data_IF_105675581055
#
_entry.id   IF_105675581055
#
_cell.length_a   1.000
_cell.length_b   1.000
_cell.length_c   1.000
_cell.angle_alpha   90.00
_cell.angle_beta   90.00
_cell.angle_gamma   90.00
#
_symmetry.space_group_name_H-M   'P 1'
#
loop_
_entity.id
_entity.type
_entity.pdbx_description
1 polymer ?
#
# COMPACT_ATOMS: atom_id res chain seq x y z
N UNK A 1 -14.12 7.77 -17.27
CA UNK A 1 -13.44 8.47 -17.89
C UNK A 1 -12.47 9.99 -17.21
N UNK A 2 -12.58 10.21 -16.41
CA UNK A 2 -12.04 11.33 -15.04
C UNK A 2 -10.87 10.60 -14.51
N UNK A 3 -11.34 9.37 -13.47
CA UNK A 3 -10.25 8.55 -12.78
C UNK A 3 -9.39 7.37 -14.01
N UNK A 4 -9.82 7.58 -14.86
CA UNK A 4 -8.42 7.09 -15.98
C UNK A 4 -7.61 7.80 -16.51
N UNK A 5 -8.43 9.10 -16.83
CA UNK A 5 -7.51 9.95 -17.18
C UNK A 5 -6.27 10.39 -15.95
N UNK A 6 -6.42 10.47 -14.93
CA UNK A 6 -5.89 11.01 -13.77
C UNK A 6 -4.90 9.95 -13.42
N UNK A 7 -5.20 8.68 -13.40
CA UNK A 7 -4.61 7.94 -13.51
C UNK A 7 -3.13 7.63 -14.63
N UNK A 8 -3.50 7.74 -15.99
CA UNK A 8 -2.77 7.98 -16.74
C UNK A 8 -1.66 9.25 -16.32
N UNK A 9 -1.92 10.37 -15.82
CA UNK A 9 -1.17 11.61 -16.07
C UNK A 9 -0.45 11.30 -14.93
N UNK A 10 -1.13 10.86 -13.46
CA UNK A 10 -0.27 10.13 -12.30
C UNK A 10 1.14 9.09 -12.95
N UNK A 11 0.71 8.11 -13.71
CA UNK A 11 1.65 7.27 -14.04
C UNK A 11 2.96 7.99 -14.94
N UNK A 12 2.71 9.36 -15.95
CA UNK A 12 3.38 9.53 -16.63
C UNK A 12 4.75 10.71 -15.60
N UNK A 13 3.92 11.48 -14.39
CA UNK A 13 4.74 11.81 -13.63
C UNK A 13 5.25 10.97 -13.05
N UNK A 14 5.19 10.18 -12.69
CA UNK A 14 6.20 8.48 -11.83
C UNK A 14 6.77 8.54 -12.99
N UNK A 15 6.95 8.12 -13.97
CA UNK A 15 7.44 7.01 -14.77
C UNK A 15 9.02 8.66 -15.02
N UNK A 16 8.24 9.56 -15.75
CA UNK A 16 9.57 11.11 -15.76
C UNK A 16 10.22 11.25 -15.15
N UNK A 17 9.31 11.57 -13.63
CA UNK A 17 10.21 11.39 -12.43
C UNK A 17 11.55 10.45 -11.96
N UNK A 18 10.83 9.04 -12.39
CA UNK A 18 11.65 7.96 -11.79
C UNK A 18 13.24 8.12 -12.64
N UNK A 19 12.30 8.41 -14.49
CA UNK A 19 13.69 8.46 -14.70
C UNK A 19 14.76 9.42 -14.72
N UNK A 20 13.98 10.58 -14.60
CA UNK A 20 14.47 11.79 -14.11
C UNK A 20 15.45 11.30 -12.73
N UNK A 21 14.98 10.98 -11.62
CA UNK A 21 15.94 10.15 -10.53
C UNK A 21 17.22 9.34 -10.69
N UNK A 22 17.10 8.23 -11.39
CA UNK A 22 18.07 7.32 -12.01
C UNK A 22 19.01 7.91 -12.90
N UNK A 23 18.33 8.67 -13.77
CA UNK A 23 19.07 9.55 -14.85
C UNK A 23 20.67 10.28 -13.95
N UNK A 24 19.68 11.27 -12.79
CA UNK A 24 20.72 12.04 -11.58
C UNK A 24 22.16 11.29 -11.03
N UNK A 25 21.71 9.81 -10.73
CA UNK A 25 22.73 8.90 -9.87
C UNK A 25 23.79 8.74 -11.25
N UNK A 26 23.48 9.26 -12.56
CA UNK A 26 24.71 9.29 -13.23
C UNK A 26 25.32 10.69 -13.26
N UNK A 27 24.53 11.57 -13.61
CA UNK A 27 24.55 13.36 -13.56
C UNK A 27 25.66 13.96 -12.69
N UNK A 28 25.23 13.52 -11.55
CA UNK A 28 25.33 14.54 -10.73
C UNK A 28 26.88 14.28 -10.33
N UNK A 29 28.01 15.10 -9.95
CA UNK A 29 29.04 15.05 -9.42
C UNK A 29 29.54 15.31 -8.15
N UNK A 30 30.13 14.37 -7.72
CA UNK A 30 30.77 14.52 -6.25
C UNK A 30 31.84 14.24 -6.28
N UNK A 31 32.91 15.03 -5.04
CA UNK A 31 34.27 14.67 -5.07
C UNK A 31 35.69 15.40 -5.90
N UNK A 32 36.26 15.41 -6.07
CA UNK A 32 37.47 16.26 -6.94
C UNK A 32 37.86 15.71 -8.29
N UNK A 33 36.80 14.65 -8.22
CA UNK A 33 37.69 13.42 -9.52
C UNK A 33 36.26 13.56 -10.57
N UNK A 34 35.14 13.70 -9.85
CA UNK A 34 34.10 13.74 -10.86
C UNK A 34 33.90 13.72 -11.92
N UNK A 35 34.21 15.42 -12.31
CA UNK A 35 34.16 15.72 -13.80
C UNK A 35 34.51 15.22 -14.61
N UNK A 36 35.79 13.96 -14.04
CA UNK A 36 36.55 13.25 -15.27
C UNK A 36 35.88 12.08 -15.74
N UNK A 37 34.42 11.87 -15.28
CA UNK A 37 33.95 10.78 -15.51
C UNK A 37 32.55 10.85 -16.55
N UNK A 38 32.81 10.78 -17.58
CA UNK A 38 31.50 11.09 -18.20
C UNK A 38 30.15 10.31 -18.00
N UNK A 39 28.93 10.57 -17.52
CA UNK A 39 27.57 10.10 -17.29
C UNK A 39 27.64 8.57 -18.66
N UNK A 40 27.71 8.72 -19.01
CA UNK A 40 27.62 7.12 -20.11
C UNK A 40 28.19 6.24 -19.31
N UNK A 41 29.57 6.44 -18.99
CA UNK A 41 30.82 5.74 -18.62
C UNK A 41 30.68 5.00 -17.55
N UNK A 42 29.46 5.99 -16.54
CA UNK A 42 28.76 5.22 -15.04
C UNK A 42 27.80 4.67 -15.70
N UNK A 43 27.04 4.75 -16.62
CA UNK A 43 25.80 3.89 -17.03
C UNK A 43 26.60 2.69 -17.55
N UNK A 44 27.22 2.53 -18.44
CA UNK A 44 27.83 1.48 -19.12
C UNK A 44 28.51 0.42 -17.83
N UNK A 45 29.48 1.03 -17.11
CA UNK A 45 29.71 0.36 -15.74
C UNK A 45 29.04 -0.14 -14.58
N UNK A 46 27.84 0.69 -14.66
CA UNK A 46 26.52 0.23 -13.92
C UNK A 46 26.16 -1.25 -14.31
N UNK A 47 25.90 -1.14 -15.90
CA UNK A 47 25.28 -2.00 -16.65
C UNK A 47 25.90 -3.33 -16.32
N UNK A 48 27.08 -2.98 -16.89
CA UNK A 48 28.52 -4.45 -16.19
C UNK A 48 28.13 -5.06 -15.32
N UNK A 49 28.54 -3.63 -14.19
CA UNK A 49 28.26 -4.46 -12.40
C UNK A 49 27.30 -5.15 -12.16
N UNK A 50 26.22 -5.32 -13.19
CA UNK A 50 24.82 -5.68 -12.89
C UNK A 50 25.07 -7.08 -13.29
N UNK A 51 25.14 -7.38 -14.46
CA UNK A 51 25.58 -8.50 -15.20
C UNK A 51 26.60 -9.53 -14.76
N UNK A 52 27.93 -9.09 -14.07
CA UNK A 52 28.62 -9.82 -13.59
C UNK A 52 28.08 -9.94 -12.10
N UNK A 53 27.45 -9.34 -11.61
CA UNK A 53 26.50 -9.94 -10.25
C UNK A 53 25.66 -11.39 -10.48
N UNK A 54 25.05 -10.62 -11.47
CA UNK A 54 23.80 -12.08 -12.25
C UNK A 54 24.45 -13.40 -13.00
N UNK A 55 26.06 -13.53 -13.31
CA UNK A 55 26.03 -14.31 -13.63
C UNK A 55 27.37 -14.79 -12.93
N UNK A 56 27.82 -14.53 -11.87
CA UNK A 56 28.67 -14.94 -10.67
C UNK A 56 28.31 -15.65 -9.37
N UNK A 57 28.96 -16.05 -8.54
CA UNK A 57 28.39 -16.36 -7.41
C UNK A 57 27.73 -15.44 -6.66
N UNK A 58 28.41 -14.07 -6.79
CA UNK A 58 27.53 -13.00 -5.85
C UNK A 58 25.90 -12.72 -6.27
N UNK A 59 25.57 -13.70 -6.84
CA UNK A 59 23.89 -13.97 -7.30
C UNK A 59 23.71 -14.66 -5.82
N UNK A 60 24.33 -15.38 -4.90
CA UNK A 60 23.53 -15.72 -3.77
C UNK A 60 24.34 -14.93 -3.04
N UNK A 61 24.76 -13.99 -2.55
CA UNK A 61 25.12 -12.77 -1.82
C UNK A 61 24.23 -11.79 -1.82
N UNK A 62 23.42 -11.61 -3.30
CA UNK A 62 22.50 -10.67 -3.98
C UNK A 62 21.14 -10.93 -3.27
N UNK A 63 20.98 -12.72 -3.26
CA UNK A 63 19.72 -12.96 -2.68
C UNK A 63 19.45 -13.42 -0.95
N UNK A 64 20.71 -13.17 -0.51
CA UNK A 64 20.82 -13.44 0.61
C UNK A 64 20.86 -11.74 0.85
N UNK A 65 21.21 -10.73 1.15
CA UNK A 65 21.11 -9.12 1.50
C UNK A 65 19.39 -8.54 0.68
N UNK A 66 18.91 -9.49 -0.31
CA UNK A 66 17.63 -8.99 -0.43
C UNK A 66 16.52 -9.81 0.36
N UNK A 67 16.87 -11.16 0.76
CA UNK A 67 16.07 -11.12 1.30
C UNK A 67 15.92 -11.04 3.15
N UNK A 68 17.43 -11.03 3.58
CA UNK A 68 17.80 -10.42 5.25
C UNK A 68 17.57 -9.52 5.27
N UNK A 69 18.50 -8.17 4.98
CA UNK A 69 18.48 -6.79 4.72
C UNK A 69 17.29 -5.86 4.09
N UNK A 70 16.74 -6.37 3.19
CA UNK A 70 16.02 -5.53 2.37
C UNK A 70 14.00 -6.30 2.50
N UNK A 71 13.94 -7.34 2.58
CA UNK A 71 12.83 -7.85 2.48
C UNK A 71 12.66 -7.86 4.56
N UNK A 72 13.15 -8.59 4.68
CA UNK A 72 13.04 -8.83 6.71
C UNK A 72 13.92 -7.63 7.12
N UNK A 73 14.74 -6.87 6.75
CA UNK A 73 15.05 -5.54 7.38
C UNK A 73 15.79 -5.61 8.47
N UNK A 74 16.44 -7.13 8.76
CA UNK A 74 17.63 -7.25 9.58
C UNK A 74 18.58 -6.09 10.36
N UNK A 75 19.02 -5.30 9.62
CA UNK A 75 19.70 -4.20 10.39
C UNK A 75 18.62 -3.59 11.32
N UNK A 76 17.73 -3.18 10.81
CA UNK A 76 16.21 -2.43 11.77
C UNK A 76 15.92 -3.14 12.44
N UNK A 77 16.15 -4.04 13.20
CA UNK A 77 15.58 -5.14 14.23
C UNK A 77 16.93 -5.36 14.70
N UNK A 78 18.00 -5.64 13.84
CA UNK A 78 19.20 -5.73 15.35
C UNK A 78 19.46 -4.34 16.22
N UNK A 79 19.36 -2.95 15.51
CA UNK A 79 19.05 -1.71 15.94
C UNK A 79 18.31 -0.89 17.06
N UNK A 80 16.94 -1.64 16.53
CA UNK A 80 15.57 -1.49 17.73
C UNK A 80 14.45 -2.13 17.27
N UNK A 81 14.16 -2.86 17.34
CA UNK A 81 12.69 -4.38 16.98
C UNK A 81 11.92 -3.41 17.20
N UNK A 82 11.21 -2.41 18.37
CA UNK A 82 10.06 -1.67 17.99
C UNK A 82 10.15 -0.60 16.65
N UNK A 83 11.14 -0.18 16.25
CA UNK A 83 11.02 0.68 15.51
C UNK A 83 11.19 -0.38 13.84
N UNK A 84 11.72 -1.67 14.22
CA UNK A 84 11.20 -2.25 12.85
C UNK A 84 10.17 -2.94 12.96
N UNK A 85 9.79 -2.92 13.85
CA UNK A 85 7.57 -3.67 13.75
C UNK A 85 7.07 -2.88 13.27
N UNK A 86 7.06 -1.18 14.07
CA UNK A 86 6.55 -0.03 13.37
C UNK A 86 6.22 -0.15 11.19
N UNK A 87 7.65 -0.16 11.33
CA UNK A 87 8.17 0.19 9.69
C UNK A 87 8.04 -1.13 8.65
N UNK A 88 7.83 -2.88 9.46
CA UNK A 88 7.29 -3.66 9.02
C UNK A 88 6.14 -3.81 8.35
N UNK A 89 4.72 -3.24 9.42
CA UNK A 89 3.88 -2.99 9.95
C UNK A 89 3.34 -2.15 8.46
N UNK A 90 3.68 -0.85 8.38
CA UNK A 90 3.84 -0.08 7.28
C UNK A 90 4.02 -0.95 5.43
N UNK A 91 5.08 -1.83 6.14
CA UNK A 91 5.83 -2.33 4.83
C UNK A 91 5.11 -3.51 4.24
N UNK A 92 5.33 -3.83 4.78
CA UNK A 92 4.61 -5.56 4.95
C UNK A 92 3.17 -5.12 4.23
N UNK A 93 2.05 -4.03 5.00
CA UNK A 93 1.13 -3.83 5.01
C UNK A 93 0.72 -3.50 3.74
N UNK A 94 1.34 -2.41 3.55
CA UNK A 94 1.51 -1.85 2.31
C UNK A 94 1.74 -2.36 1.06
N UNK A 95 2.81 -2.83 0.71
CA UNK A 95 3.26 -4.08 -0.57
C UNK A 95 2.29 -5.14 -0.65
N UNK A 96 1.60 -5.32 0.82
CA UNK A 96 0.63 -6.60 0.10
C UNK A 96 -0.62 -6.00 0.01
N UNK A 97 -1.26 -5.15 0.60
CA UNK A 97 -2.10 -4.64 -0.42
C UNK A 97 -1.71 -3.85 -1.62
N UNK A 98 -0.66 -3.32 -2.01
CA UNK A 98 -0.69 -2.66 -3.57
C UNK A 98 -0.56 -4.02 -4.22
N UNK A 99 0.26 -5.31 -4.15
CA UNK A 99 -0.24 -6.35 -4.78
C UNK A 99 -1.16 -7.39 -5.12
N UNK A 100 -2.28 -7.09 -3.91
CA UNK A 100 -3.38 -7.79 -3.44
C UNK A 100 -4.59 -7.20 -4.19
N UNK A 101 -4.58 -5.71 -4.06
CA UNK A 101 -5.86 -4.73 -4.16
C UNK A 101 -5.68 -3.57 -5.50
N UNK A 102 -4.21 -3.20 -5.48
CA UNK A 102 -4.10 -1.98 -6.59
C UNK A 102 -3.74 -2.65 -8.57
N UNK A 103 -2.83 -4.03 -7.59
CA UNK A 103 -2.69 -4.53 -8.88
C UNK A 103 -3.34 -5.94 -9.22
N UNK A 104 -4.31 -6.24 -8.58
CA UNK A 104 -5.34 -7.57 -8.46
C UNK A 104 -4.94 -8.03 -9.81
N UNK A 105 -5.38 -7.64 -11.02
CA UNK A 105 -6.06 -7.79 -12.41
C UNK A 105 -4.44 -8.33 -13.15
N UNK A 106 -3.46 -7.59 -11.91
CA UNK A 106 -2.38 -8.01 -13.23
C UNK A 106 -1.20 -9.47 -12.45
N UNK A 107 -1.52 -9.26 -10.77
CA UNK A 107 -0.73 -10.02 -9.90
C UNK A 107 -1.21 -10.85 -9.78
N UNK A 108 -2.98 -10.93 -8.21
CA UNK A 108 -3.57 -11.81 -7.65
C UNK A 108 -4.76 -12.37 -8.63
N UNK A 109 -5.05 -11.86 -9.75
CA UNK A 109 -5.81 -12.53 -10.34
C UNK A 109 -5.01 -13.69 -11.78
N UNK A 110 -4.13 -13.10 -11.47
CA UNK A 110 -2.87 -14.33 -12.26
C UNK A 110 -2.37 -15.09 -11.62
N UNK A 111 -2.34 -15.15 -10.55
CA UNK A 111 -1.84 -16.53 -9.47
C UNK A 111 -3.08 -17.19 -8.97
N UNK A 112 -4.04 -16.48 -8.79
CA UNK A 112 -5.29 -16.88 -7.95
C UNK A 112 -6.59 -16.92 -9.43
N UNK A 113 -6.93 -17.98 -9.61
CA UNK A 113 -8.17 -17.76 -10.69
C UNK A 113 -9.43 -17.65 -10.51
N UNK A 114 -9.89 -18.08 -8.96
CA UNK A 114 -10.85 -17.99 -8.81
C UNK A 114 -10.52 -16.54 -7.88
N UNK A 115 -9.90 -15.12 -7.65
CA UNK A 115 -9.58 -14.37 -6.90
C UNK A 115 -10.52 -13.43 -7.03
N UNK A 116 -11.79 -13.18 -5.58
CA UNK A 116 -12.79 -11.70 -5.66
C UNK A 116 -12.25 -11.47 -4.67
N UNK A 117 -12.21 -10.13 -4.01
CA UNK A 117 -11.73 -8.98 -3.22
C UNK A 117 -12.74 -8.97 -2.16
N UNK A 118 -14.03 -9.64 -2.35
CA UNK A 118 -15.18 -9.90 -1.48
C UNK A 118 -15.17 -11.40 -0.95
N UNK A 119 -14.28 -12.46 -1.84
CA UNK A 119 -14.32 -14.07 -1.47
C UNK A 119 -13.21 -13.68 -0.19
N UNK A 120 -13.48 -14.47 1.03
CA UNK A 120 -12.23 -14.96 2.04
C UNK A 120 -11.72 -16.16 0.87
N UNK A 121 -10.36 -15.87 1.04
CA UNK A 121 -9.62 -15.49 2.25
C UNK A 121 -9.01 -14.41 1.35
N UNK A 122 -9.16 -13.35 0.73
CA UNK A 122 -9.04 -12.58 0.12
C UNK A 122 -9.36 -11.10 1.08
N UNK A 123 -10.67 -10.99 1.27
CA UNK A 123 -11.59 -10.28 2.21
C UNK A 123 -10.66 -9.91 3.54
N UNK A 124 -10.44 -11.04 4.24
CA UNK A 124 -9.94 -11.32 5.04
C UNK A 124 -8.66 -10.44 5.32
N UNK A 125 -7.73 -11.03 4.51
CA UNK A 125 -6.22 -10.63 4.31
C UNK A 125 -6.05 -8.59 4.00
N UNK A 126 -7.23 -8.54 3.18
CA UNK A 126 -7.06 -7.31 3.15
C UNK A 126 -7.13 -6.08 4.48
N UNK A 127 -8.16 -6.61 4.74
CA UNK A 127 -8.41 -6.23 5.88
C UNK A 127 -7.26 -6.26 6.75
N UNK A 128 -6.86 -7.36 7.18
CA UNK A 128 -5.51 -7.53 7.62
C UNK A 128 -4.08 -6.59 7.18
N UNK A 129 -4.31 -6.51 6.10
CA UNK A 129 -3.19 -5.55 5.71
C UNK A 129 -3.43 -3.99 5.84
N UNK A 130 -4.68 -3.29 5.57
CA UNK A 130 -5.05 -2.21 5.57
C UNK A 130 -4.74 -2.06 7.38
N UNK A 131 -4.85 -3.20 8.47
CA UNK A 131 -4.81 -2.79 9.93
C UNK A 131 -3.54 -2.93 10.18
N UNK A 132 -2.55 -3.61 9.34
CA UNK A 132 -0.77 -3.54 9.69
C UNK A 132 -0.36 -2.17 9.33
N UNK A 133 -0.80 -1.45 8.17
CA UNK A 133 -0.67 -0.11 7.68
C UNK A 133 -0.98 1.02 9.11
N UNK A 134 -2.32 0.65 9.16
CA UNK A 134 -2.85 2.13 10.49
C UNK A 134 -2.55 1.75 11.69
N UNK A 135 -1.75 0.69 12.10
CA UNK A 135 -1.32 0.39 13.62
C UNK A 135 0.23 0.86 13.50
N UNK A 136 0.63 0.48 12.32
CA UNK A 136 2.18 0.98 11.74
C UNK A 136 2.00 2.33 12.17
N UNK A 137 0.96 3.37 10.66
CA UNK A 137 1.27 4.28 10.89
C UNK A 137 0.84 5.29 12.30
N UNK A 138 -0.12 4.99 12.88
CA UNK A 138 -0.78 5.07 14.88
C UNK A 138 0.61 5.02 15.86
N UNK A 139 1.94 3.95 15.52
CA UNK A 139 3.06 4.06 16.45
C UNK A 139 3.94 4.58 15.76
N UNK A 140 3.97 5.21 14.03
CA UNK A 140 5.23 6.11 13.28
C UNK A 140 4.46 7.74 14.24
N UNK A 141 3.11 7.98 14.16
CA UNK A 141 2.53 9.06 14.94
C UNK A 141 2.90 9.80 16.44
N UNK A 142 2.59 8.51 16.69
CA UNK A 142 2.84 8.36 18.93
C UNK A 142 4.27 8.80 18.49
N UNK A 143 5.52 8.26 18.24
CA UNK A 143 6.95 8.66 18.45
C UNK A 143 7.04 9.71 17.90
N UNK A 144 6.64 9.98 16.86
CA UNK A 144 7.24 11.52 16.31
C UNK A 144 6.36 12.86 17.02
N UNK A 145 5.52 12.93 17.21
CA UNK A 145 4.80 14.11 18.07
C UNK A 145 4.57 13.71 19.17
N UNK A 146 4.24 12.69 19.90
CA UNK A 146 3.99 12.48 21.49
C UNK A 146 5.39 12.11 21.90
N UNK A 147 6.13 11.40 21.48
CA UNK A 147 7.30 11.27 22.38
C UNK A 147 8.26 12.12 21.70
N UNK A 148 8.29 12.58 20.62
CA UNK A 148 9.19 13.70 20.77
C UNK A 148 10.25 13.65 20.32
N UNK A 149 11.09 12.09 19.86
CA UNK A 149 12.11 11.45 19.82
C UNK A 149 12.94 12.47 19.10
N UNK A 150 14.27 13.01 20.34
CA UNK A 150 15.33 13.72 19.95
C UNK A 150 15.93 13.61 18.27
N UNK A 151 16.27 12.52 17.97
CA UNK A 151 16.63 12.18 17.25
C UNK A 151 15.78 12.19 15.34
N UNK A 152 14.97 12.41 16.15
CA UNK A 152 13.63 12.31 14.40
C UNK A 152 13.11 13.84 13.98
N UNK A 153 14.17 14.06 13.65
CA UNK A 153 13.61 15.95 12.64
C UNK A 153 12.69 15.69 12.21
N UNK A 154 11.35 16.14 12.01
CA UNK A 154 9.95 16.18 11.50
C UNK A 154 10.15 16.82 10.16
N UNK A 155 10.50 16.51 9.22
CA UNK A 155 10.38 17.57 7.60
C UNK A 155 9.08 17.94 7.44
N UNK A 156 8.53 18.60 6.34
CA UNK A 156 7.58 18.61 5.71
C UNK A 156 7.04 17.07 4.94
N UNK A 157 8.23 16.88 4.06
CA UNK A 157 7.62 15.65 3.72
C UNK A 157 7.71 14.36 4.49
N UNK A 158 8.03 14.41 6.06
CA UNK A 158 7.10 13.23 7.11
C UNK A 158 5.95 13.61 6.81
N UNK A 159 5.63 14.84 7.19
CA UNK A 159 4.44 14.88 7.24
C UNK A 159 3.44 14.61 5.69
N UNK A 160 3.72 14.97 5.11
CA UNK A 160 3.13 14.13 3.48
C UNK A 160 3.13 13.02 3.74
N UNK A 161 4.22 12.29 3.42
CA UNK A 161 4.02 10.34 3.58
C UNK A 161 3.11 10.59 4.71
N UNK A 162 3.18 10.47 6.06
CA UNK A 162 2.39 10.61 6.86
C UNK A 162 1.01 10.93 6.45
N UNK A 163 0.21 12.25 6.21
CA UNK A 163 -0.78 12.41 5.62
C UNK A 163 -1.33 11.23 4.76
N UNK A 164 -0.63 11.50 3.74
CA UNK A 164 -1.36 10.30 2.13
C UNK A 164 -1.36 9.22 2.57
N UNK A 165 -0.48 8.29 3.52
CA UNK A 165 -0.83 7.13 3.90
C UNK A 165 -2.11 6.78 4.33
N UNK A 166 -2.21 8.23 5.73
CA UNK A 166 -3.51 8.04 6.23
C UNK A 166 -4.44 8.03 5.72
N UNK A 167 -4.65 8.80 4.98
CA UNK A 167 -5.97 9.53 3.73
C UNK A 167 -6.21 7.99 2.66
N UNK A 168 -5.19 7.33 2.43
CA UNK A 168 -5.13 6.06 1.49
C UNK A 168 -6.04 5.01 2.48
N UNK A 169 -5.15 4.65 3.36
CA UNK A 169 -5.75 3.46 4.16
C UNK A 169 -6.98 4.20 5.29
N UNK A 170 -7.53 5.19 5.28
CA UNK A 170 -8.91 5.24 6.29
C UNK A 170 -9.38 5.53 4.89
N UNK A 171 -9.62 6.14 4.34
CA UNK A 171 -10.77 6.27 2.98
C UNK A 171 -11.16 5.09 2.58
N UNK A 172 -9.84 4.41 2.09
CA UNK A 172 -10.00 2.87 1.79
C UNK A 172 -11.18 1.60 3.03
N UNK A 173 -10.31 1.92 4.23
CA UNK A 173 -11.83 1.63 5.24
C UNK A 173 -12.65 1.94 4.97
N UNK A 174 -13.13 3.10 5.38
CA UNK A 174 -14.30 4.00 5.41
C UNK A 174 -15.20 3.90 3.95
N UNK A 175 -14.81 3.67 2.81
CA UNK A 175 -15.54 3.53 1.69
C UNK A 175 -15.54 1.84 1.88
N UNK A 176 -15.02 0.84 2.24
CA UNK A 176 -15.42 -0.53 2.12
C UNK A 176 -17.20 -0.62 3.04
N UNK A 177 -16.61 0.15 4.51
CA UNK A 177 -17.46 0.20 5.65
C UNK A 177 -18.80 0.41 4.81
N UNK A 178 -18.46 2.12 4.13
CA UNK A 178 -20.25 2.20 3.41
C UNK A 178 -20.63 1.82 2.20
N UNK A 179 -19.47 0.68 1.64
CA UNK A 179 -20.40 -0.23 0.98
C UNK A 179 -21.06 -1.29 1.57
N UNK A 180 -20.89 -1.82 2.83
CA UNK A 180 -21.08 -2.48 3.69
C UNK A 180 -22.57 -2.35 4.30
N UNK A 181 -22.67 -1.35 4.41
CA UNK A 181 -23.94 -0.80 4.92
C UNK A 181 -25.19 -0.40 3.46
N UNK A 182 -24.59 -0.18 2.30
CA UNK A 182 -25.44 0.60 1.50
C UNK A 182 -26.22 0.09 0.80
N UNK A 183 -27.97 0.70 0.94
CA UNK A 183 -28.86 -0.22 0.05
C UNK A 183 -28.95 -0.14 -1.04
N UNK A 184 -28.43 1.07 -1.95
CA UNK A 184 -28.00 1.51 -3.35
C UNK A 184 -26.95 0.61 -3.75
N UNK A 185 -26.16 0.16 -3.27
CA UNK A 185 -25.24 -0.98 -3.86
C UNK A 185 -25.61 -2.32 -3.85
N UNK A 186 -26.66 -2.53 -2.72
CA UNK A 186 -26.72 -4.04 -2.81
C UNK A 186 -27.70 -3.96 -3.80
N UNK A 187 -28.71 -3.04 -4.38
CA UNK A 187 -29.75 -2.88 -4.88
C UNK A 187 -29.38 -3.03 -6.75
N UNK A 188 -28.17 -2.17 -6.89
CA UNK A 188 -27.45 -2.36 -8.18
C UNK A 188 -26.86 -3.35 -8.30
N UNK A 189 -26.59 -4.38 -7.22
CA UNK A 189 -25.76 -5.72 -7.54
C UNK A 189 -27.11 -6.67 -7.70
N UNK A 190 -27.99 -6.58 -6.96
CA UNK A 190 -28.95 -7.37 -7.09
C UNK A 190 -29.80 -7.02 -9.15
N UNK A 191 -30.01 -6.26 -9.17
CA UNK A 191 -30.09 -5.77 -10.67
C UNK A 191 -29.27 -6.85 -11.62
N UNK A 192 -27.99 -6.61 -11.80
CA UNK A 192 -27.19 -7.02 -12.58
C UNK A 192 -26.81 -8.35 -12.44
N UNK A 193 -27.02 -9.09 -10.75
CA UNK A 193 -26.24 -10.46 -11.07
C UNK A 193 -27.71 -11.83 -10.45
N UNK A 194 -29.09 -10.83 -9.86
CA UNK A 194 -29.45 -11.82 -9.30
C UNK A 194 -30.86 -11.96 -10.21
N UNK A 195 -31.14 -13.47 -10.53
CA UNK A 195 -32.35 -13.73 -11.29
C UNK A 195 -32.87 -14.73 -9.97
N UNK A 196 -34.31 -14.52 -9.97
CA UNK A 196 -35.42 -14.41 -9.45
C UNK A 196 -36.45 -15.30 -10.23
N UNK A 197 -37.56 -16.25 -9.34
CA UNK A 197 -37.97 -17.22 -10.19
C UNK A 197 -39.61 -16.56 -9.19
N UNK A 198 -39.93 -16.27 -8.62
CA UNK A 198 -40.97 -15.88 -8.04
C UNK A 198 -41.09 -14.65 -7.77
N UNK A 199 -41.90 -13.48 -7.43
CA UNK A 199 -42.06 -12.56 -6.35
C UNK A 199 -41.68 -12.08 -5.26
N UNK A 200 -41.91 -13.29 -4.64
CA UNK A 200 -41.30 -12.90 -3.08
C UNK A 200 -39.91 -13.16 -2.92
N UNK A 201 -39.23 -13.65 -3.91
CA UNK A 201 -37.54 -13.80 -4.07
C UNK A 201 -36.20 -12.32 -3.81
N UNK A 202 -36.77 -11.32 -4.71
CA UNK A 202 -36.26 -9.65 -4.01
C UNK A 202 -36.65 -9.66 -2.37
N UNK A 203 -37.72 -9.99 -2.06
CA UNK A 203 -37.80 -9.56 -0.23
C UNK A 203 -37.08 -10.35 0.27
N UNK A 204 -37.13 -11.86 -0.15
CA UNK A 204 -36.69 -12.81 0.59
C UNK A 204 -34.99 -12.79 1.40
N UNK A 205 -34.16 -12.54 -0.49
CA UNK A 205 -33.26 -12.48 -0.49
C UNK A 205 -32.49 -11.04 0.24
N UNK A 206 -33.27 -9.80 0.09
CA UNK A 206 -32.82 -8.59 1.15
C UNK A 206 -33.09 -8.58 2.61
N UNK A 207 -33.89 -9.50 3.18
CA UNK A 207 -34.40 -9.85 4.26
C UNK A 207 -32.65 -10.82 4.82
N UNK A 208 -32.42 -11.43 4.21
CA UNK A 208 -31.54 -12.47 4.47
C UNK A 208 -30.36 -11.29 4.47
N UNK A 209 -30.10 -10.71 3.32
CA UNK A 209 -28.69 -9.52 3.11
C UNK A 209 -28.54 -8.60 4.56
N UNK A 210 -29.53 -8.37 5.16
CA UNK A 210 -30.13 -7.06 6.42
C UNK A 210 -29.48 -7.74 7.36
N UNK A 211 -30.16 -9.24 7.70
CA UNK A 211 -29.15 -10.02 8.96
C UNK A 211 -28.14 -10.12 8.31
N UNK A 212 -27.56 -11.06 7.51
CA UNK A 212 -26.43 -11.56 7.42
C UNK A 212 -25.44 -10.62 6.81
N UNK A 213 -25.53 -9.50 6.53
CA UNK A 213 -24.72 -8.81 5.27
C UNK A 213 -24.38 -7.60 5.84
N UNK A 214 -25.21 -7.24 7.00
CA UNK A 214 -25.35 -5.86 7.42
C UNK A 214 -25.50 -4.43 6.69
N UNK A 215 -26.27 -4.91 5.53
CA UNK A 215 -26.96 -3.80 4.73
C UNK A 215 -28.23 -3.22 5.43
N UNK A 216 -28.41 -1.76 5.46
CA UNK A 216 -30.00 -1.07 6.10
C UNK A 216 -30.16 -1.11 4.95
N UNK A 217 -31.67 -1.38 4.88
CA UNK A 217 -32.83 -1.74 4.29
C UNK A 217 -33.79 -0.41 4.47
N UNK A 218 -34.54 0.58 3.49
CA UNK A 218 -35.57 1.37 3.98
C UNK A 218 -37.10 0.44 3.96
N UNK A 219 -36.77 -0.99 3.47
CA UNK A 219 -37.75 -1.23 2.70
C UNK A 219 -38.51 -2.81 4.07
N UNK A 220 -37.11 -3.53 4.01
CA UNK A 220 -37.69 -4.36 5.34
C UNK A 220 -36.28 -4.46 6.99
N UNK A 221 -37.62 -4.65 7.45
CA UNK A 221 -36.81 -4.66 9.06
C UNK A 221 -37.50 -5.57 9.85
N UNK A 222 -36.26 -6.40 10.67
CA UNK A 222 -36.38 -7.54 11.23
C UNK A 222 -37.43 -7.40 12.66
N UNK A 223 -38.01 -8.23 13.08
CA UNK A 223 -37.91 -9.64 12.95
C UNK A 223 -38.24 -10.07 12.05
N UNK A 224 -37.10 -10.75 11.41
CA UNK A 224 -37.69 -11.88 10.14
C UNK A 224 -38.77 -13.21 10.34
N UNK A 225 -39.00 -13.53 9.27
CA UNK A 225 -39.67 -15.47 9.24
C UNK A 225 -38.65 -15.98 8.94
N UNK A 226 -38.55 -17.25 9.66
CA UNK A 226 -37.29 -18.14 9.25
C UNK A 226 -37.26 -18.98 8.19
N UNK A 227 -38.90 -19.03 6.86
CA UNK A 227 -38.97 -19.76 6.27
C UNK A 227 -38.52 -18.33 4.78
N UNK A 228 -39.07 -16.87 5.10
CA UNK A 228 -38.05 -15.77 4.16
C UNK A 228 -36.83 -16.13 4.32
N UNK A 229 -35.63 -16.21 5.69
CA UNK A 229 -34.50 -15.92 5.74
C UNK A 229 -34.24 -17.39 4.93
N UNK A 230 -34.26 -18.57 4.83
CA UNK A 230 -34.15 -19.89 4.39
C UNK A 230 -34.15 -19.58 2.72
N UNK A 231 -35.72 -18.94 2.54
CA UNK A 231 -35.61 -18.79 1.05
C UNK A 231 -34.32 -17.47 0.24
N UNK A 232 -34.30 -16.80 1.20
CA UNK A 232 -33.21 -15.83 1.11
C UNK A 232 -31.43 -16.54 0.96
N UNK A 233 -31.15 -17.20 1.95
CA UNK A 233 -30.33 -17.98 1.98
C UNK A 233 -29.98 -18.54 0.73
N UNK A 234 -30.75 -18.93 0.36
CA UNK A 234 -30.88 -20.27 -1.04
C UNK A 234 -30.31 -19.07 -2.20
N UNK A 235 -31.40 -18.32 -2.46
CA UNK A 235 -30.88 -17.18 -2.98
C UNK A 235 -29.84 -16.98 -3.14
N UNK A 236 -29.13 -16.74 -2.61
CA UNK A 236 -28.10 -15.52 -1.98
C UNK A 236 -26.74 -16.97 -2.41
N UNK A 237 -27.15 -18.19 -1.75
CA UNK A 237 -25.87 -19.33 -2.71
C UNK A 237 -25.73 -19.70 -4.02
N UNK A 238 -27.20 -19.79 -4.33
CA UNK A 238 -27.00 -19.37 -6.36
C UNK A 238 -26.28 -18.28 -6.70
N UNK A 239 -26.34 -17.30 -6.55
CA UNK A 239 -26.47 -16.07 -7.11
C UNK A 239 -25.57 -15.30 -6.49
N UNK A 240 -25.18 -15.21 -5.47
CA UNK A 240 -24.01 -14.09 -4.26
C UNK A 240 -22.99 -15.11 -3.74
N UNK A 241 -22.98 -15.98 -3.80
CA UNK A 241 -21.80 -16.62 -2.61
C UNK A 241 -20.96 -16.81 -3.21
N UNK A 242 -20.63 -17.26 -4.56
CA UNK A 242 -19.17 -17.47 -5.29
C UNK A 242 -18.68 -15.92 -5.44
N UNK A 243 -19.03 -14.84 -4.99
CA UNK A 243 -18.24 -13.42 -4.87
C UNK A 243 -18.23 -12.93 -3.57
N UNK A 244 -18.99 -12.97 -2.79
CA UNK A 244 -19.19 -12.34 -1.75
C UNK A 244 -19.39 -13.20 -0.03
N UNK A 245 -18.60 -13.23 0.77
CA UNK A 245 -18.31 -13.37 1.67
C UNK A 245 -18.96 -12.83 3.39
N UNK A 246 -19.41 -13.04 4.49
CA UNK A 246 -20.08 -12.36 5.23
C UNK A 246 -19.20 -11.27 5.62
N UNK A 247 -19.46 -10.08 5.89
CA UNK A 247 -18.97 -9.22 6.36
C UNK A 247 -17.96 -9.05 7.46
N UNK A 248 -17.82 -9.92 8.41
CA UNK A 248 -17.46 -9.90 9.64
C UNK A 248 -15.77 -10.33 9.34
N UNK A 249 -15.69 -10.49 8.02
CA UNK A 249 -14.70 -11.24 7.53
C UNK A 249 -13.62 -10.25 7.63
N UNK A 250 -14.09 -9.00 7.20
CA UNK A 250 -13.67 -7.36 6.41
C UNK A 250 -13.29 -6.87 8.09
N UNK A 251 -13.00 -7.31 9.39
CA UNK A 251 -13.22 -7.04 10.74
C UNK A 251 -13.02 -5.76 11.14
N UNK A 252 -11.94 -4.60 10.47
CA UNK A 252 -12.04 -3.61 10.56
C UNK A 252 -12.96 -2.57 9.98
N UNK A 253 -13.65 -2.91 8.60
CA UNK A 253 -14.47 -2.22 7.84
C UNK A 253 -16.17 -2.64 8.22
N UNK A 254 -15.97 -3.91 8.52
CA UNK A 254 -17.60 -4.34 9.59
C UNK A 254 -17.82 -3.38 10.99
N UNK A 255 -16.11 -3.15 11.84
CA UNK A 255 -16.76 -2.70 12.88
C UNK A 255 -17.18 -1.03 12.28
N UNK A 256 -16.50 -0.51 11.76
CA UNK A 256 -16.58 0.83 11.20
C UNK A 256 -18.17 0.99 10.62
N UNK A 257 -18.69 -0.19 9.61
CA UNK A 257 -19.79 -0.83 9.03
C UNK A 257 -20.53 -0.22 10.16
N UNK A 258 -21.11 -1.38 11.36
CA UNK A 258 -21.83 -1.12 12.82
C UNK A 258 -21.73 0.11 13.11
N UNK A 259 -20.75 0.47 13.52
CA UNK A 259 -20.83 2.16 13.83
C UNK A 259 -21.87 3.13 13.32
N UNK A 260 -21.28 3.38 11.75
CA UNK A 260 -22.07 4.08 10.68
C UNK A 260 -23.54 3.73 10.64
N UNK A 261 -23.87 2.46 10.99
CA UNK A 261 -25.09 1.38 10.79
C UNK A 261 -26.56 2.55 11.30
N UNK A 262 -26.34 3.25 12.18
CA UNK A 262 -27.71 4.30 12.10
C UNK A 262 -27.62 5.35 11.19
N UNK A 263 -26.57 5.83 10.77
CA UNK A 263 -26.82 6.84 9.96
C UNK A 263 -26.66 6.18 7.84
N UNK A 264 -26.42 4.87 8.07
CA UNK A 264 -26.28 4.84 6.84
C UNK A 264 -27.39 4.95 5.57
N UNK A 265 -28.52 4.96 5.94
CA UNK A 265 -29.57 5.53 4.80
C UNK A 265 -29.09 6.83 4.76
N UNK A 266 -28.88 7.64 5.47
CA UNK A 266 -28.49 9.58 5.10
C UNK A 266 -27.01 9.06 3.81
N UNK A 267 -25.87 8.34 4.85
CA UNK A 267 -24.82 8.26 3.78
C UNK A 267 -25.27 7.79 2.52
N UNK A 268 -26.14 7.12 2.18
CA UNK A 268 -26.29 6.27 0.93
C UNK A 268 -26.89 7.61 0.02
N UNK A 269 -28.19 8.09 0.71
CA UNK A 269 -28.86 9.21 -0.19
C UNK A 269 -27.69 10.12 -0.70
N UNK A 270 -26.54 10.59 0.26
CA UNK A 270 -25.54 11.49 -0.08
C UNK A 270 -24.80 11.03 -0.92
N UNK A 271 -24.72 9.50 -1.59
CA UNK A 271 -23.70 9.18 -2.43
C UNK A 271 -22.20 8.90 -1.58
N UNK A 272 -22.30 8.80 -0.67
CA UNK A 272 -20.59 8.93 0.29
C UNK A 272 -19.91 8.18 -0.41
N UNK A 273 -20.23 6.46 -0.44
CA UNK A 273 -19.49 5.85 -1.35
C UNK A 273 -18.58 6.48 -2.69
N UNK A 274 -19.49 7.46 -3.05
CA UNK A 274 -18.90 7.62 -4.94
C UNK A 274 -18.12 8.89 -4.44
N UNK A 275 -17.92 9.59 -3.71
CA UNK A 275 -16.83 10.44 -2.58
C UNK A 275 -16.27 10.23 -2.46
N UNK A 276 -16.28 8.81 -1.02
CA UNK A 276 -14.84 8.18 -1.02
C UNK A 276 -14.13 7.44 -1.17
N UNK A 277 -14.80 6.95 -3.09
CA UNK A 277 -14.21 6.83 -3.98
C UNK A 277 -13.01 7.15 -4.48
N UNK A 278 -13.84 8.91 -5.11
CA UNK A 278 -12.77 9.81 -5.35
C UNK A 278 -11.48 10.00 -4.33
N UNK A 279 -11.77 10.56 -2.82
CA UNK A 279 -10.65 10.97 -2.16
C UNK A 279 -9.54 9.66 -2.67
N UNK A 280 -10.16 8.46 -2.27
CA UNK A 280 -9.30 7.00 -2.01
C UNK A 280 -8.47 6.61 -3.62
N UNK A 281 -8.60 7.26 -4.54
CA UNK A 281 -8.31 7.19 -5.96
C UNK A 281 -7.28 8.53 -5.96
N UNK A 282 -7.45 9.82 -5.71
CA UNK A 282 -6.80 10.55 -5.88
C UNK A 282 -5.43 10.98 -4.98
N UNK A 283 -5.79 10.39 -3.71
CA UNK A 283 -5.40 10.24 -2.92
C UNK A 283 -4.08 9.45 -3.08
N UNK A 284 -4.49 8.04 -4.02
CA UNK A 284 -3.41 7.18 -4.39
C UNK A 284 -2.54 7.69 -5.21
N UNK A 285 -3.34 8.65 -6.46
CA UNK A 285 -2.74 9.09 -7.52
C UNK A 285 -1.48 9.74 -6.98
N UNK A 286 -1.49 10.96 -6.30
CA UNK A 286 -1.36 12.11 -5.93
C UNK A 286 -0.05 11.28 -5.21
N UNK A 287 -0.20 10.18 -4.47
CA UNK A 287 1.07 9.41 -3.70
C UNK A 287 1.80 8.54 -5.27
N UNK A 288 1.25 8.13 -6.16
CA UNK A 288 2.23 7.65 -7.08
C UNK A 288 2.94 8.52 -7.98
N UNK A 289 2.42 9.67 -8.22
CA UNK A 289 2.83 10.81 -8.92
C UNK A 289 3.75 11.56 -8.25
N UNK A 290 4.09 11.34 -7.12
CA UNK A 290 4.91 12.25 -5.98
C UNK A 290 6.14 11.58 -5.37
N UNK A 291 5.92 9.93 -5.45
CA UNK A 291 6.85 9.08 -5.44
C UNK A 291 7.95 9.34 -5.23
N UNK A 292 8.82 9.74 -6.88
CA UNK A 292 10.00 9.82 -7.31
C UNK A 292 10.66 11.16 -6.46
N UNK A 293 9.70 12.08 -6.17
CA UNK A 293 10.09 12.89 -5.60
C UNK A 293 9.91 13.31 -4.18
N UNK A 294 9.47 12.02 -3.32
CA UNK A 294 9.27 12.17 -2.10
C UNK A 294 9.65 10.88 -1.38
N UNK A 295 9.81 11.07 -0.19
CA UNK A 295 10.77 9.89 1.11
C UNK A 295 10.54 8.63 0.77
N UNK A 296 9.29 8.33 -0.40
CA UNK A 296 8.51 6.83 -0.94
C UNK A 296 10.00 6.58 -1.50
N UNK A 297 10.62 7.29 -2.58
CA UNK A 297 11.96 6.73 -3.11
C UNK A 297 12.72 5.99 -2.51
N UNK A 298 12.68 6.28 -1.24
CA UNK A 298 13.50 5.36 -0.36
C UNK A 298 13.50 3.90 -0.23
N UNK A 299 11.92 3.41 -1.18
CA UNK A 299 11.59 2.05 -1.22
C UNK A 299 12.39 1.57 -2.24
N UNK A 300 13.05 2.24 -3.04
CA UNK A 300 13.80 1.80 -4.84
C UNK A 300 15.49 2.39 -3.57
N UNK A 301 15.63 3.78 -3.74
CA UNK A 301 17.31 3.43 -2.95
C UNK A 301 18.30 3.15 -2.20
N UNK A 302 16.81 2.93 -1.24
CA UNK A 302 18.10 1.94 0.20
C UNK A 302 18.20 0.66 -0.16
N UNK A 303 16.75 0.28 -0.80
CA UNK A 303 17.80 -1.58 -1.26
C UNK A 303 18.44 -1.75 -2.13
N UNK A 304 18.67 -1.15 -3.25
CA UNK A 304 19.73 -0.52 -3.97
C UNK A 304 21.35 -0.43 -3.44
N UNK A 305 21.16 0.46 -2.25
CA UNK A 305 22.24 0.56 -1.59
C UNK A 305 22.65 -0.46 -0.65
N UNK A 306 21.61 -0.79 -0.43
CA UNK A 306 22.39 -2.10 1.01
C UNK A 306 22.69 -3.21 -0.02
N UNK A 307 22.76 -3.71 -0.65
CA UNK A 307 22.75 -4.18 -2.27
C UNK A 307 24.08 -4.29 -2.66
N UNK A 308 24.52 -3.06 -3.52
CA UNK A 308 25.82 -2.29 -3.52
C UNK A 308 26.94 -2.10 -2.36
N UNK A 309 26.52 -2.32 -1.28
CA UNK A 309 27.47 -2.16 0.15
C UNK A 309 27.53 -3.58 0.28
N UNK A 310 26.72 -4.82 -0.26
CA UNK A 310 27.70 -5.83 0.18
C UNK A 310 27.92 -6.44 -1.11
N UNK A 311 28.06 -6.08 -1.96
CA UNK A 311 28.41 -6.76 -3.99
C UNK A 311 29.61 -5.98 -4.12
N UNK A 312 29.77 -4.81 -3.86
CA UNK A 312 30.97 -3.81 -4.03
C UNK A 312 31.71 -3.60 -2.99
N UNK A 313 33.47 -4.21 -3.64
CA UNK A 313 34.51 -3.69 -3.08
C UNK A 313 35.32 -2.51 -3.16
N UNK A 314 35.58 -1.54 -1.91
CA UNK A 314 35.59 -0.18 -2.69
C UNK A 314 36.65 -0.09 -3.28
N UNK A 315 37.85 -1.21 -3.10
CA UNK A 315 39.48 -1.42 -3.43
C UNK A 315 39.40 -1.68 -4.90
N UNK A 316 38.57 -2.76 -4.74
CA UNK A 316 38.77 -3.23 -6.75
C UNK A 316 37.45 -3.07 -7.38
N UNK A 317 36.81 -2.02 -6.86
CA UNK A 317 35.81 -1.14 -7.94
C UNK A 317 36.10 -0.15 -8.89
N UNK A 318 35.48 -0.35 -9.98
CA UNK A 318 35.87 1.24 -10.59
C UNK A 318 35.30 2.84 -10.25
N UNK A 319 36.46 3.61 -10.23
CA UNK A 319 35.97 4.87 -10.05
C UNK A 319 34.53 5.41 -10.55
N UNK A 320 34.42 5.06 -11.33
CA UNK A 320 32.98 5.43 -11.86
C UNK A 320 32.02 4.17 -11.19
N UNK A 321 31.93 3.56 -10.72
CA UNK A 321 31.14 2.85 -10.00
C UNK A 321 30.86 2.84 -8.60
N UNK A 322 32.10 3.49 -8.09
CA UNK A 322 32.11 4.26 -6.53
C UNK A 322 31.37 5.40 -6.81
N UNK A 323 31.38 6.48 -7.56
CA UNK A 323 31.04 7.76 -7.67
C UNK A 323 28.99 7.51 -7.77
N UNK A 324 29.01 6.50 -8.69
CA UNK A 324 27.57 6.26 -8.49
C UNK A 324 26.69 6.03 -7.36
N UNK A 325 27.85 4.55 -6.42
CA UNK A 325 27.09 3.98 -5.60
C UNK A 325 26.34 5.51 -4.38
N UNK A 326 27.86 6.07 -4.03
CA UNK A 326 27.90 7.75 -3.65
C UNK A 326 27.02 8.24 -3.51
N UNK A 327 26.27 8.93 -4.74
CA UNK A 327 24.98 9.50 -4.97
C UNK A 327 24.10 8.58 -4.44
N UNK A 328 23.76 6.96 -5.18
CA UNK A 328 22.84 6.31 -4.71
C UNK A 328 22.37 6.68 -2.87
N UNK A 329 23.84 6.32 -2.21
CA UNK A 329 23.76 6.26 -0.58
C UNK A 329 23.15 7.38 -0.46
N UNK A 330 23.15 8.62 -1.06
CA UNK A 330 22.60 10.20 -0.77
C UNK A 330 20.88 10.26 -0.61
N UNK A 331 21.03 9.56 -1.96
CA UNK A 331 19.27 9.63 -2.14
C UNK A 331 18.56 8.08 -1.79
N UNK A 332 19.17 7.26 -0.52
CA UNK A 332 18.62 6.68 0.22
C UNK A 332 18.43 7.10 1.49
N UNK A 333 19.18 7.92 1.69
CA UNK A 333 19.01 9.02 3.00
C UNK A 333 17.88 9.14 3.87
N UNK A 334 17.15 8.30 4.48
CA UNK A 334 15.77 8.67 5.01
C UNK A 334 15.91 10.06 6.56
N UNK A 335 17.00 10.66 6.41
CA UNK A 335 16.73 11.37 7.40
C UNK A 335 16.78 10.96 8.96
N UNK A 336 16.71 9.94 9.06
CA UNK A 336 16.35 9.11 10.51
C UNK A 336 17.27 9.62 11.50
N UNK A 337 18.10 9.95 11.68
CA UNK A 337 18.88 10.81 12.69
C UNK A 337 20.16 9.33 13.34
N UNK A 338 19.84 8.11 12.90
CA UNK A 338 20.77 7.18 13.12
C UNK A 338 22.43 7.74 13.08
N UNK A 339 22.91 7.76 12.29
CA UNK A 339 24.45 8.31 11.89
C UNK A 339 24.54 9.43 12.99
N UNK A 340 23.59 10.91 13.54
CA UNK A 340 24.26 11.88 13.65
C UNK A 340 23.74 11.36 15.70
N UNK A 341 23.50 10.61 16.04
CA UNK A 341 23.85 9.85 17.41
C UNK A 341 24.98 9.47 17.38
N UNK A 342 25.52 8.69 16.56
CA UNK A 342 26.57 7.85 16.46
C UNK A 342 27.89 8.80 16.26
N UNK A 343 27.82 10.00 16.00
CA UNK A 343 29.04 10.74 15.52
C UNK A 343 29.72 11.04 16.82
N UNK A 344 31.12 10.84 16.84
CA UNK A 344 31.87 11.87 17.67
C UNK A 344 32.34 12.39 17.75
N UNK A 345 31.39 13.60 17.19
CA UNK A 345 31.89 15.36 16.89
C UNK A 345 29.99 15.46 17.06
N UNK A 346 29.97 15.01 17.72
CA UNK A 346 28.17 15.77 18.40
C UNK A 346 28.28 16.77 18.70
N UNK A 347 28.01 17.84 17.66
CA UNK A 347 27.59 19.53 17.90
C UNK A 347 26.55 19.30 18.48
N UNK A 348 26.46 19.82 19.99
CA UNK A 348 24.66 19.89 20.44
C UNK A 348 24.10 20.76 19.49
N UNK A 349 22.97 20.52 19.18
CA UNK A 349 21.77 21.52 18.67
C UNK A 349 20.64 21.24 19.79
#
# INVERSE_FOLDING_TARGET
>A
MFLSTSLYIALGIFALGLIYKVSSWFRYDFGPDSDKIKPLTRALAAARGIVLVLLSRKIITFLKVFLFEVLFQARSFRESPFCWLMHMFIFAGFVLLLLMHALDKLITSAVFVDYSPTLNPFLFLRNLFAALVLIGLGIAIYRRFIQKIPRLHTSPMDIFVIVILAIIAGSGVFLESVKITSYSRYTSMVEEYASFENEEGPKSLESYWVKEFDIVSPKVKGPFDPNVLAQGKEIHEMNCAGCHSKPQWAFISDGVAKAIKPIALKLDKVKLSKWLLYVHFLAAFIGLAYFPFSKFFHMIASPLALLLNALMDPKRSSPANLLTKQIIELDACTHCGACTVRCAVRVGL
#
